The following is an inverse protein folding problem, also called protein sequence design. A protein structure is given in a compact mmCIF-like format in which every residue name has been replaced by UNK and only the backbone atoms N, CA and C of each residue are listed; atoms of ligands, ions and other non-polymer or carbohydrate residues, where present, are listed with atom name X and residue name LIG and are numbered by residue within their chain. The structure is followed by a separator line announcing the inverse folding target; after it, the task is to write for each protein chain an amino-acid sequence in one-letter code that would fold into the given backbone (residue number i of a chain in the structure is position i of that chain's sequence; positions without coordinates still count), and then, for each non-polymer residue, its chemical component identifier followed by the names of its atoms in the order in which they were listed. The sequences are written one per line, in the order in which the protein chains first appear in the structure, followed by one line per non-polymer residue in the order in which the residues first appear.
data_IF_264778595747
#
_entry.id   IF_264778595747
#
_cell.length_a   1.000
_cell.length_b   1.000
_cell.length_c   1.000
_cell.angle_alpha   90.00
_cell.angle_beta   90.00
_cell.angle_gamma   90.00
#
_symmetry.space_group_name_H-M   'P 1'
#
loop_
_entity.id
_entity.type
_entity.pdbx_description
1 polymer ?
#
# COMPACT_ATOMS: atom_id res chain seq x y z
N UNK A 1 -46.91 -15.89 -21.22
CA UNK A 1 -46.28 -14.88 -20.17
C UNK A 1 -45.56 -15.59 -19.32
N UNK A 2 -43.72 -15.81 -19.82
CA UNK A 2 -43.15 -16.65 -18.94
C UNK A 2 -43.27 -15.79 -17.68
N UNK A 3 -43.52 -16.26 -16.59
CA UNK A 3 -42.86 -15.57 -14.80
C UNK A 3 -41.60 -15.51 -15.38
N UNK A 4 -40.87 -14.19 -15.44
CA UNK A 4 -39.51 -14.29 -14.82
C UNK A 4 -39.14 -14.79 -13.71
N UNK A 5 -38.42 -15.70 -13.41
CA UNK A 5 -37.99 -15.78 -11.98
C UNK A 5 -37.64 -14.53 -11.03
N UNK A 6 -37.99 -14.36 -10.30
CA UNK A 6 -37.27 -12.96 -9.47
C UNK A 6 -36.42 -13.34 -9.00
N UNK A 7 -34.84 -13.16 -9.60
CA UNK A 7 -33.88 -13.07 -9.37
C UNK A 7 -33.24 -12.51 -8.40
N UNK A 8 -33.48 -13.07 -7.34
CA UNK A 8 -33.10 -11.88 -5.95
C UNK A 8 -31.32 -11.83 -6.50
N UNK A 9 -31.11 -10.64 -6.50
CA UNK A 9 -29.58 -10.51 -6.54
C UNK A 9 -29.11 -10.29 -5.46
N UNK A 10 -27.86 -10.91 -4.73
CA UNK A 10 -26.85 -10.89 -3.67
C UNK A 10 -26.41 -9.59 -3.41
N UNK A 11 -26.37 -9.41 -1.77
CA UNK A 11 -26.04 -8.56 -1.98
C UNK A 11 -24.34 -9.02 -1.15
N UNK A 12 -23.08 -7.94 -1.65
CA UNK A 12 -21.98 -7.92 -0.68
C UNK A 12 -22.20 -9.25 0.45
N UNK A 13 -22.65 -8.93 1.53
CA UNK A 13 -22.58 -9.66 2.78
C UNK A 13 -23.44 -11.43 2.21
N UNK A 14 -24.10 -11.24 1.59
CA UNK A 14 -24.45 -13.00 1.19
C UNK A 14 -23.72 -13.61 -0.23
N UNK A 15 -22.49 -12.97 -0.37
CA UNK A 15 -21.73 -13.39 -1.44
C UNK A 15 -20.64 -13.83 -0.81
N UNK A 16 -19.98 -13.26 0.20
CA UNK A 16 -18.47 -14.08 1.34
C UNK A 16 -19.08 -15.63 1.71
N UNK A 17 -20.10 -15.51 2.02
CA UNK A 17 -20.37 -17.07 2.42
C UNK A 17 -20.31 -17.88 1.97
N UNK A 18 -20.90 -17.65 0.62
CA UNK A 18 -21.62 -18.65 -0.65
C UNK A 18 -19.50 -18.50 -1.66
N UNK A 19 -18.84 -17.68 -1.28
CA UNK A 19 -17.32 -17.96 -1.77
C UNK A 19 -16.58 -18.73 -0.82
N UNK A 20 -16.81 -18.40 0.42
CA UNK A 20 -15.99 -19.81 1.51
C UNK A 20 -16.77 -20.89 1.19
N UNK A 21 -18.02 -21.07 0.97
CA UNK A 21 -18.60 -22.01 0.27
C UNK A 21 -17.82 -23.40 -0.27
N UNK A 22 -18.12 -22.24 -1.49
CA UNK A 22 -17.26 -22.77 -2.93
C UNK A 22 -15.83 -23.00 -2.82
N UNK A 23 -15.03 -22.14 -2.14
CA UNK A 23 -13.99 -22.90 -1.69
C UNK A 23 -13.34 -24.34 -1.31
N UNK A 24 -14.46 -24.08 0.03
CA UNK A 24 -14.47 -25.67 0.87
C UNK A 24 -15.05 -27.03 -0.55
N UNK A 25 -16.13 -26.81 -0.80
CA UNK A 25 -16.41 -27.54 -2.18
C UNK A 25 -15.61 -28.01 -3.31
N UNK A 26 -14.67 -27.16 -3.60
CA UNK A 26 -13.53 -27.67 -4.65
C UNK A 26 -12.53 -27.86 -3.63
N UNK A 27 -11.94 -27.58 -3.08
CA UNK A 27 -10.56 -28.05 -1.83
C UNK A 27 -11.43 -29.54 -1.34
N UNK A 28 -12.48 -30.40 -1.64
CA UNK A 28 -13.03 -31.37 -1.28
C UNK A 28 -13.20 -31.81 -2.57
N UNK A 29 -13.47 -31.62 -3.75
CA UNK A 29 -13.43 -31.95 -5.20
C UNK A 29 -11.86 -32.44 -5.41
N UNK A 30 -10.93 -31.72 -5.45
CA UNK A 30 -9.58 -31.76 -5.20
C UNK A 30 -8.82 -32.95 -4.59
N UNK A 31 -9.46 -33.35 -3.71
CA UNK A 31 -9.03 -34.32 -2.50
C UNK A 31 -9.96 -35.54 -2.58
N UNK A 32 -10.71 -35.29 -3.62
CA UNK A 32 -11.56 -36.93 -4.07
C UNK A 32 -10.55 -37.46 -5.24
N UNK A 33 -10.68 -38.67 -5.52
CA UNK A 33 -10.35 -39.27 -6.36
C UNK A 33 -11.34 -39.83 -7.84
N UNK A 34 -11.29 -39.72 -8.64
CA UNK A 34 -11.96 -40.46 -9.44
C UNK A 34 -12.63 -39.71 -10.67
N UNK A 35 -12.77 -40.08 -11.74
CA UNK A 35 -13.05 -39.56 -12.86
C UNK A 35 -14.74 -38.16 -12.77
N UNK A 36 -15.23 -38.62 -11.56
CA UNK A 36 -16.56 -37.79 -11.33
C UNK A 36 -15.90 -36.23 -10.76
N UNK A 37 -14.84 -36.56 -9.92
CA UNK A 37 -13.93 -35.07 -9.38
C UNK A 37 -13.44 -34.52 -10.77
N UNK A 38 -12.71 -35.22 -11.07
CA UNK A 38 -11.96 -34.53 -12.60
C UNK A 38 -13.03 -33.89 -13.36
N UNK A 39 -13.89 -34.70 -13.74
CA UNK A 39 -15.31 -33.84 -14.81
C UNK A 39 -15.99 -32.76 -14.09
N UNK A 40 -16.07 -32.48 -12.68
CA UNK A 40 -16.62 -31.83 -11.95
C UNK A 40 -14.99 -30.22 -11.90
N UNK A 41 -14.31 -30.63 -11.85
CA UNK A 41 -13.24 -29.60 -12.28
C UNK A 41 -12.96 -29.33 -13.66
N UNK A 42 -13.14 -29.71 -14.07
CA UNK A 42 -13.35 -29.37 -15.56
C UNK A 42 -14.12 -28.98 -15.79
N UNK A 43 -15.43 -29.09 -15.54
CA UNK A 43 -16.87 -28.32 -15.89
C UNK A 43 -16.38 -26.50 -15.39
N UNK A 44 -16.20 -26.50 -14.17
CA UNK A 44 -15.41 -25.89 -12.98
C UNK A 44 -14.98 -24.51 -13.74
N UNK A 45 -13.61 -24.93 -14.66
CA UNK A 45 -12.78 -24.59 -15.13
C UNK A 45 -12.92 -23.91 -16.57
N UNK A 46 -13.86 -24.64 -17.04
CA UNK A 46 -14.62 -24.64 -18.46
C UNK A 46 -15.94 -23.63 -18.03
N UNK A 47 -16.81 -23.51 -17.42
CA UNK A 47 -17.08 -22.33 -16.55
C UNK A 47 -17.10 -21.01 -16.89
N UNK A 48 -15.87 -20.78 -15.97
CA UNK A 48 -14.83 -19.65 -14.90
C UNK A 48 -14.31 -19.12 -16.52
N UNK A 49 -14.06 -20.17 -17.24
CA UNK A 49 -13.17 -19.59 -18.88
C UNK A 49 -14.65 -18.69 -19.57
N UNK A 50 -15.54 -19.47 -19.78
CA UNK A 50 -16.45 -18.60 -20.24
C UNK A 50 -16.79 -17.25 -19.99
N UNK A 51 -17.08 -17.62 -18.40
CA UNK A 51 -17.75 -16.17 -17.88
C UNK A 51 -16.74 -15.06 -17.85
N UNK A 52 -15.38 -15.56 -17.63
CA UNK A 52 -14.25 -14.80 -18.09
C UNK A 52 -14.35 -13.80 -19.34
N UNK A 53 -14.41 -14.67 -20.36
CA UNK A 53 -14.60 -14.22 -21.53
C UNK A 53 -15.96 -12.97 -21.99
N UNK A 54 -16.76 -13.04 -20.90
CA UNK A 54 -18.09 -12.27 -21.18
C UNK A 54 -17.94 -11.48 -20.19
N UNK A 55 -17.10 -11.63 -19.16
CA UNK A 55 -16.96 -10.70 -18.50
C UNK A 55 -15.76 -8.97 -19.50
N UNK A 56 -14.96 -10.08 -19.85
CA UNK A 56 -13.78 -9.35 -20.77
C UNK A 56 -14.60 -8.28 -21.93
N UNK A 57 -15.79 -9.05 -22.20
CA UNK A 57 -16.79 -8.31 -23.33
C UNK A 57 -16.97 -7.54 -22.85
N UNK A 58 -17.68 -7.36 -21.43
CA UNK A 58 -18.49 -6.50 -20.92
C UNK A 58 -17.82 -5.58 -20.63
N UNK A 59 -15.88 -5.50 -19.82
CA UNK A 59 -15.43 -4.43 -19.85
C UNK A 59 -14.85 -3.89 -21.50
N UNK A 60 -14.91 -4.22 -22.57
CA UNK A 60 -14.21 -4.10 -23.43
C UNK A 60 -15.36 -3.15 -23.98
N UNK A 61 -17.23 -3.33 -24.04
CA UNK A 61 -18.07 -2.89 -23.85
C UNK A 61 -18.13 -1.01 -23.65
N UNK A 62 -18.14 -1.21 -22.08
CA UNK A 62 -17.51 -0.20 -21.09
C UNK A 62 -16.83 0.85 -21.04
N UNK A 63 -16.04 -0.11 -22.25
CA UNK A 63 -14.31 0.88 -22.21
C UNK A 63 -14.92 2.28 -23.00
N UNK A 64 -15.68 2.46 -23.99
CA UNK A 64 -16.45 3.52 -24.58
C UNK A 64 -17.12 4.52 -23.46
N UNK A 65 -17.03 4.59 -22.19
CA UNK A 65 -17.77 5.27 -21.11
C UNK A 65 -16.92 5.38 -20.15
N UNK A 66 -15.88 6.08 -19.83
CA UNK A 66 -14.93 5.86 -18.15
C UNK A 66 -15.78 6.43 -17.48
N UNK A 67 -16.86 6.57 -17.01
CA UNK A 67 -17.87 6.76 -15.76
C UNK A 67 -18.92 5.32 -15.84
N UNK A 68 -18.81 4.71 -16.76
CA UNK A 68 -19.11 3.27 -16.75
C UNK A 68 -18.35 2.27 -16.06
N UNK A 69 -16.63 2.24 -17.02
CA UNK A 69 -16.07 1.59 -16.57
C UNK A 69 -15.03 2.31 -15.04
N UNK A 70 -15.44 2.91 -14.81
CA UNK A 70 -14.97 3.61 -13.19
C UNK A 70 -15.72 2.60 -12.22
N UNK A 71 -17.68 2.74 -12.60
CA UNK A 71 -18.33 2.16 -11.62
C UNK A 71 -17.74 0.41 -11.66
N UNK A 72 -17.33 -0.30 -12.92
CA UNK A 72 -17.41 -1.44 -12.78
C UNK A 72 -15.85 -2.01 -12.57
N UNK A 73 -14.96 -0.72 -12.15
CA UNK A 73 -13.35 -1.31 -11.28
C UNK A 73 -13.99 -0.56 -10.10
N UNK A 74 -14.57 0.44 -9.80
CA UNK A 74 -14.85 0.67 -8.08
C UNK A 74 -15.57 -0.36 -7.64
N UNK A 75 -17.04 -1.56 -8.23
CA UNK A 75 -17.42 -2.29 -7.53
C UNK A 75 -16.39 -3.57 -7.19
N UNK A 76 -16.46 -3.93 -5.68
CA UNK A 76 -15.49 -4.71 -5.46
C UNK A 76 -15.59 -5.92 -5.58
N UNK A 77 -16.86 -6.68 -5.42
CA UNK A 77 -17.02 -8.32 -6.46
C UNK A 77 -16.12 -8.05 -7.89
N UNK A 78 -16.93 -6.99 -8.97
CA UNK A 78 -16.46 -7.17 -10.06
C UNK A 78 -14.88 -6.77 -10.29
N UNK A 79 -14.03 -5.97 -9.39
CA UNK A 79 -12.78 -5.43 -9.34
C UNK A 79 -12.04 -6.84 -8.74
N UNK A 80 -12.81 -7.62 -8.11
CA UNK A 80 -11.95 -9.17 -7.82
C UNK A 80 -12.23 -10.15 -9.06
N UNK A 81 -13.19 -10.15 -9.35
CA UNK A 81 -13.01 -11.11 -10.28
C UNK A 81 -12.84 -10.95 -11.75
N UNK A 82 -12.27 -9.46 -12.40
CA UNK A 82 -11.21 -8.86 -13.24
C UNK A 82 -9.93 -9.67 -13.09
N UNK A 83 -9.94 -9.34 -11.86
CA UNK A 83 -8.56 -9.23 -10.89
C UNK A 83 -8.12 -11.38 -11.55
N UNK A 84 -9.38 -12.03 -11.19
CA UNK A 84 -9.18 -13.69 -11.33
C UNK A 84 -9.13 -13.74 -12.86
N UNK A 85 -9.72 -13.46 -13.36
CA UNK A 85 -9.66 -13.45 -15.00
C UNK A 85 -8.59 -13.07 -15.92
N UNK A 86 -7.92 -11.97 -15.10
CA UNK A 86 -6.55 -11.06 -15.77
C UNK A 86 -7.02 -10.23 -16.69
N UNK A 87 -8.02 -10.09 -16.83
CA UNK A 87 -9.10 -8.56 -17.34
C UNK A 87 -9.30 -7.35 -16.95
N UNK A 88 -8.42 -7.01 -15.44
CA UNK A 88 -8.74 -5.59 -15.16
C UNK A 88 -8.34 -4.63 -16.05
N UNK A 89 -8.51 -3.52 -16.57
CA UNK A 89 -8.37 -2.33 -17.53
C UNK A 89 -7.15 -1.17 -17.10
N UNK A 90 -7.28 -1.46 -15.94
CA UNK A 90 -6.11 -0.71 -15.43
C UNK A 90 -5.02 -1.42 -15.38
N UNK A 91 -3.83 -0.72 -15.60
CA UNK A 91 -2.24 -1.50 -14.94
C UNK A 91 -1.91 -1.36 -13.70
N UNK A 92 -0.91 -2.54 -13.58
CA UNK A 92 -0.99 -2.70 -12.53
C UNK A 92 -0.59 -2.22 -11.55
N UNK A 93 -0.07 -1.12 -12.03
CA UNK A 93 1.17 0.39 -10.83
C UNK A 93 -0.54 1.06 -10.47
N UNK A 94 -1.31 1.62 -11.33
CA UNK A 94 -2.48 1.82 -10.73
C UNK A 94 -3.45 1.29 -9.78
N UNK A 95 -3.99 -0.01 -10.15
CA UNK A 95 -4.51 -1.21 -8.92
C UNK A 95 -3.46 -1.13 -7.48
N UNK A 96 -2.20 -0.92 -7.76
CA UNK A 96 -1.26 -1.04 -6.34
C UNK A 96 -1.61 0.42 -5.84
N UNK A 97 -1.55 1.89 -6.60
CA UNK A 97 -2.03 2.68 -5.79
C UNK A 97 -3.49 2.87 -5.60
N UNK A 98 -4.55 2.55 -6.08
CA UNK A 98 -5.87 2.16 -5.69
C UNK A 98 -5.81 1.68 -4.48
N UNK A 99 -5.00 0.39 -4.24
CA UNK A 99 -5.09 -0.99 -3.09
C UNK A 99 -4.29 -0.05 -1.82
N UNK A 100 -3.19 1.11 -2.41
CA UNK A 100 -2.79 1.84 -1.07
C UNK A 100 -3.53 2.40 -0.82
N UNK A 101 -4.47 3.25 -1.57
CA UNK A 101 -4.98 4.90 -1.18
C UNK A 101 -6.40 4.15 -0.20
N UNK A 102 -6.94 2.92 -0.49
CA UNK A 102 -8.09 2.54 0.56
C UNK A 102 -7.44 1.97 1.40
N UNK A 103 -6.13 1.45 1.87
CA UNK A 103 -5.36 1.24 3.38
C UNK A 103 -5.27 2.33 4.01
N UNK A 104 -4.99 4.10 3.34
CA UNK A 104 -4.06 5.28 4.25
C UNK A 104 -5.39 5.40 4.91
N UNK A 105 -6.74 5.05 5.21
CA UNK A 105 -7.90 5.69 6.15
C UNK A 105 -7.26 4.74 7.46
N UNK A 106 -7.66 3.53 7.17
CA UNK A 106 -7.11 2.55 8.46
C UNK A 106 -5.96 2.82 9.04
N UNK A 107 -4.57 2.46 8.01
CA UNK A 107 -3.39 3.21 8.91
C UNK A 107 -3.18 4.56 9.35
N UNK A 108 -3.50 5.59 8.97
CA UNK A 108 -4.14 6.57 9.37
C UNK A 108 -4.82 6.16 11.11
N UNK A 109 -5.47 5.81 11.00
CA UNK A 109 -6.11 5.74 12.48
C UNK A 109 -5.28 5.10 13.36
N UNK A 110 -4.08 4.26 12.82
CA UNK A 110 -3.27 3.40 13.76
C UNK A 110 -1.58 4.12 14.22
N UNK A 111 -2.19 5.82 13.38
CA UNK A 111 -0.60 6.03 13.53
C UNK A 111 0.51 6.30 12.38
N UNK A 112 -0.06 5.57 11.58
CA UNK A 112 0.89 5.33 10.25
C UNK A 112 0.85 5.72 9.10
N UNK A 113 1.80 6.24 8.39
CA UNK A 113 1.66 6.20 6.72
C UNK A 113 2.17 5.70 5.79
N UNK A 114 1.22 5.41 4.93
CA UNK A 114 1.74 4.37 3.60
C UNK A 114 1.74 5.18 1.82
N UNK A 115 2.43 5.33 1.50
CA UNK A 115 2.48 5.35 0.04
C UNK A 115 3.43 4.57 -1.13
N UNK A 116 3.00 4.56 -2.30
CA UNK A 116 3.51 3.44 -3.63
C UNK A 116 4.44 4.55 -3.75
N UNK A 117 6.08 3.88 -3.76
CA UNK A 117 7.40 4.42 -4.39
C UNK A 117 7.36 4.20 -5.84
N UNK A 118 6.62 2.85 -6.12
CA UNK A 118 6.61 2.12 -7.40
C UNK A 118 6.72 0.62 -7.83
N UNK A 119 6.50 0.59 -9.23
CA UNK A 119 6.55 -0.99 -9.61
C UNK A 119 7.33 -1.10 -10.42
N UNK A 120 8.74 -1.99 -10.41
CA UNK A 120 8.92 -2.32 -11.28
C UNK A 120 9.70 -3.67 -11.27
N UNK A 121 9.59 -4.40 -12.22
CA UNK A 121 10.56 -6.15 -12.43
C UNK A 121 9.57 -6.97 -11.57
N UNK A 122 7.63 -6.75 -11.82
CA UNK A 122 6.67 -7.53 -11.33
C UNK A 122 7.18 -7.54 -9.09
N UNK A 123 7.70 -6.25 -8.57
CA UNK A 123 7.83 -6.17 -7.57
C UNK A 123 7.21 -4.24 -7.13
N UNK A 124 6.47 -4.82 -6.37
CA UNK A 124 6.14 -3.55 -5.41
C UNK A 124 6.92 -2.73 -4.58
N UNK A 125 7.41 -1.87 -4.44
CA UNK A 125 7.67 -0.51 -3.61
C UNK A 125 6.95 0.11 -2.90
N UNK A 126 6.76 -0.33 -1.63
CA UNK A 126 5.86 0.74 -0.77
C UNK A 126 6.33 1.41 0.54
N UNK A 127 6.27 2.19 0.91
CA UNK A 127 6.72 3.16 1.91
C UNK A 127 6.07 2.70 2.76
N UNK A 128 6.15 2.31 3.99
CA UNK A 128 5.39 2.53 5.65
C UNK A 128 5.96 3.32 6.37
N UNK A 129 5.55 4.24 7.27
CA UNK A 129 6.29 5.14 8.77
C UNK A 129 5.18 4.74 10.24
N UNK A 130 5.64 4.12 10.58
CA UNK A 130 4.67 3.46 12.09
C UNK A 130 5.43 3.52 13.08
N UNK A 131 4.95 3.97 14.58
CA UNK A 131 5.43 4.19 15.41
C UNK A 131 5.57 3.25 16.18
N UNK A 132 6.99 1.98 16.06
CA UNK A 132 7.40 0.98 16.83
C UNK A 132 7.07 -0.14 16.84
N UNK A 133 5.30 -0.24 17.59
CA UNK A 133 5.17 -1.00 18.35
C UNK A 133 3.43 -1.89 17.59
N UNK A 134 4.42 -2.70 16.46
CA UNK A 134 3.52 -3.44 15.16
C UNK A 134 3.83 -3.40 13.99
N UNK A 135 4.91 -2.80 13.88
CA UNK A 135 5.57 -2.64 12.05
C UNK A 135 5.48 -3.95 11.74
N UNK A 136 5.56 -4.88 11.81
CA UNK A 136 6.16 -6.15 11.22
C UNK A 136 4.37 -6.71 10.68
N UNK A 137 3.65 -6.69 11.76
CA UNK A 137 2.08 -7.42 11.15
C UNK A 137 1.43 -6.10 10.31
N UNK A 138 1.50 -4.93 10.38
CA UNK A 138 1.11 -3.84 9.79
C UNK A 138 2.16 -4.32 8.10
N UNK A 139 3.04 -4.76 8.10
CA UNK A 139 3.81 -4.92 6.78
C UNK A 139 3.08 -5.99 6.12
N UNK A 140 2.86 -6.99 7.05
CA UNK A 140 2.64 -8.13 6.61
C UNK A 140 1.22 -7.81 5.80
N UNK A 141 0.27 -7.04 6.41
CA UNK A 141 -1.00 -6.76 6.39
C UNK A 141 -1.14 -5.76 5.10
N UNK A 142 -0.18 -5.06 4.93
CA UNK A 142 -0.15 -4.47 3.54
C UNK A 142 0.38 -4.82 2.29
N UNK A 143 1.60 -6.03 2.73
CA UNK A 143 1.65 -7.23 1.74
C UNK A 143 0.49 -7.95 1.07
N UNK A 144 0.07 -8.04 1.93
CA UNK A 144 -1.55 -9.32 1.70
C UNK A 144 -2.48 -8.74 0.77
N UNK A 145 -2.80 -7.34 1.37
CA UNK A 145 -3.80 -6.38 0.55
C UNK A 145 -3.57 -5.88 -0.77
N UNK A 146 -1.93 -5.33 -0.91
CA UNK A 146 -1.46 -5.27 -2.35
C UNK A 146 -1.52 -7.08 -3.10
N UNK A 147 -1.01 -7.58 -2.65
CA UNK A 147 -1.06 -8.83 -3.50
C UNK A 147 -2.81 -9.46 -3.69
N UNK A 148 -3.71 -9.05 -3.03
CA UNK A 148 -5.04 -9.26 -3.90
C UNK A 148 -5.24 -8.29 -4.74
N UNK A 149 -4.71 -6.94 -4.86
CA UNK A 149 -5.21 -6.53 -6.04
C UNK A 149 -4.27 -6.40 -7.53
N UNK A 150 -3.21 -6.82 -6.61
CA UNK A 150 -1.78 -7.27 -8.13
C UNK A 150 -1.64 -8.42 -7.89
N UNK A 151 -2.31 -9.86 -8.09
CA UNK A 151 -1.44 -10.98 -7.80
C UNK A 151 -0.78 -11.42 -9.07
N UNK A 152 -0.55 -10.96 -9.74
CA UNK A 152 0.79 -11.01 -10.69
C UNK A 152 2.34 -10.77 -9.81
N UNK A 153 1.75 -9.66 -9.34
CA UNK A 153 3.20 -9.09 -8.71
C UNK A 153 3.81 -10.44 -7.81
N UNK A 154 5.72 -10.52 -8.23
CA UNK A 154 6.10 -11.64 -7.39
C UNK A 154 6.87 -11.57 -5.84
N UNK A 155 6.46 -10.35 -5.81
CA UNK A 155 6.63 -9.78 -4.24
C UNK A 155 6.24 -8.00 -3.83
N UNK A 156 6.27 -7.88 -2.69
CA UNK A 156 6.21 -6.33 -2.57
C UNK A 156 6.58 -6.38 -0.94
N UNK A 157 7.90 -5.56 -1.19
CA UNK A 157 8.97 -5.07 -1.02
C UNK A 157 8.30 -3.13 0.09
N UNK A 158 8.29 -3.82 1.84
CA UNK A 158 7.48 -2.59 2.36
C UNK A 158 9.12 -2.06 3.08
N UNK A 159 9.14 -0.70 2.84
CA UNK A 159 10.37 -0.06 3.01
C UNK A 159 10.10 1.40 3.93
N UNK A 160 11.22 1.32 4.98
CA UNK A 160 10.48 2.80 5.75
C UNK A 160 10.89 3.88 4.79
N UNK A 161 10.17 5.09 5.31
CA UNK A 161 10.22 6.22 4.18
C UNK A 161 11.57 6.87 3.98
N UNK A 162 12.23 7.04 3.09
CA UNK A 162 13.16 7.80 2.73
C UNK A 162 13.46 9.03 3.59
N UNK A 163 14.69 9.16 4.40
CA UNK A 163 14.64 10.57 4.72
C UNK A 163 14.57 11.64 4.08
N UNK A 164 13.55 12.45 4.07
CA UNK A 164 13.97 13.44 3.12
C UNK A 164 14.68 14.19 2.70
N UNK A 165 15.41 14.92 1.80
CA UNK A 165 16.67 15.38 1.42
C UNK A 165 16.67 16.75 2.22
N UNK A 166 17.97 16.75 2.88
CA UNK A 166 17.84 17.53 4.20
C UNK A 166 18.51 18.78 3.16
N UNK A 167 16.53 19.73 2.78
CA UNK A 167 16.98 21.00 1.65
C UNK A 167 17.77 21.94 2.97
N UNK A 168 19.01 22.04 2.73
CA UNK A 168 19.70 23.13 3.48
C UNK A 168 18.78 24.48 2.82
N UNK A 169 18.27 25.34 3.49
CA UNK A 169 17.71 26.71 3.29
C UNK A 169 18.48 28.09 2.75
N UNK A 170 18.35 27.70 1.54
CA UNK A 170 19.31 28.97 0.72
C UNK A 170 19.99 30.33 1.76
N UNK A 171 18.94 30.55 2.81
CA UNK A 171 19.37 31.38 3.77
C UNK A 171 20.86 31.30 4.63
N UNK A 172 20.89 30.06 5.07
CA UNK A 172 21.94 29.25 5.42
C UNK A 172 23.55 28.96 4.53
N UNK A 173 23.53 29.31 3.42
CA UNK A 173 24.51 29.59 2.10
C UNK A 173 24.96 31.24 1.95
N UNK A 174 23.99 31.81 2.76
CA UNK A 174 24.31 33.68 2.64
C UNK A 174 25.23 33.50 3.64
N UNK A 175 25.09 32.74 4.70
CA UNK A 175 26.20 32.63 6.15
C UNK A 175 27.46 32.69 5.46
N UNK A 176 28.23 34.07 5.47
CA UNK A 176 30.10 33.67 4.76
C UNK A 176 30.19 32.61 6.72
N UNK A 177 31.14 32.20 6.04
CA UNK A 177 32.30 31.49 7.29
C UNK A 177 32.50 32.26 8.00
N UNK A 178 32.54 33.08 9.36
CA UNK A 178 32.94 34.09 9.82
C UNK A 178 34.60 32.60 10.28
N UNK A 179 35.88 33.21 9.35
CA UNK A 179 37.05 32.85 9.72
C UNK A 179 37.22 32.89 10.94
N UNK A 180 37.76 31.78 11.82
CA UNK A 180 37.83 31.88 13.18
C UNK A 180 39.81 32.25 13.12
N UNK A 181 39.91 33.72 12.93
CA UNK A 181 41.24 34.82 12.94
C UNK A 181 41.36 34.65 14.97
N UNK A 182 41.96 34.02 14.95
CA UNK A 182 43.39 34.01 16.06
C UNK A 182 44.16 34.97 15.82
N UNK A 183 44.58 35.86 16.88
CA UNK A 183 45.37 36.95 16.32
C UNK A 183 45.71 37.21 17.87
N UNK A 184 47.04 37.93 18.53
CA UNK A 184 47.97 37.43 19.19
C UNK A 184 48.21 38.69 20.44
N UNK A 185 48.93 38.50 21.63
CA UNK A 185 48.95 39.04 22.78
C UNK A 185 50.31 40.47 22.49
N UNK A 186 49.80 41.15 23.02
CA UNK A 186 50.97 42.41 23.37
C UNK A 186 49.90 43.35 24.23
N UNK A 187 50.10 44.01 25.45
CA UNK A 187 51.33 44.10 26.49
C UNK A 187 51.03 45.75 26.51
N UNK A 188 51.06 45.63 27.66
CA UNK A 188 51.21 46.92 28.42
C UNK A 188 51.32 46.86 29.90
N UNK A 189 52.54 47.00 30.93
CA UNK A 189 52.47 46.86 32.10
C UNK A 189 52.42 48.23 32.76
N UNK A 190 51.90 48.41 33.65
CA UNK A 190 51.98 48.65 35.06
C UNK A 190 52.93 49.98 35.83
N UNK A 191 52.84 50.80 36.36
CA UNK A 191 52.02 50.52 37.96
C UNK A 191 51.24 51.41 38.91
N UNK A 192 51.09 51.95 40.12
CA UNK A 192 51.35 50.99 41.67
C UNK A 192 50.53 51.44 42.43
N UNK A 193 49.85 50.70 43.35
CA UNK A 193 49.86 50.13 44.74
C UNK A 193 48.68 51.03 45.16
N UNK A 194 47.67 50.91 46.25
CA UNK A 194 47.90 49.88 47.30
C UNK A 194 46.75 49.33 47.81
N UNK A 195 46.84 48.48 48.83
CA UNK A 195 45.36 47.51 49.48
C UNK A 195 45.08 47.83 50.58
N UNK A 196 44.67 47.06 51.65
CA UNK A 196 44.11 45.51 51.19
C UNK A 196 42.80 45.76 51.79
N UNK A 197 43.00 44.15 52.07
CA UNK A 197 42.07 43.17 52.94
C UNK A 197 40.33 43.11 53.20
N UNK A 198 39.25 42.23 52.68
CA UNK A 198 39.29 41.36 54.10
C UNK A 198 38.30 40.01 53.18
N UNK A 199 38.50 38.94 53.96
CA UNK A 199 37.57 37.99 53.22
C UNK A 199 36.51 37.42 54.50
N UNK A 200 35.30 36.78 53.73
CA UNK A 200 34.74 35.86 54.69
C UNK A 200 33.21 35.28 53.72
N UNK A 201 32.74 34.06 53.75
CA UNK A 201 33.26 33.04 54.28
C UNK A 201 31.92 32.27 53.67
N UNK A 202 31.67 30.90 53.67
CA UNK A 202 30.59 30.19 53.56
C UNK A 202 29.58 29.68 54.37
N UNK A 203 28.59 29.42 53.72
CA UNK A 203 27.21 28.70 54.57
C UNK A 203 26.12 28.40 53.49
#
# INVERSE_FOLDING_TARGET
MVEQPDVQRLDDAAVEPRLARLDAVLGQLEQTPGRTAELALEAVELLTGVYGEALARVTDLAAASPPALDRLTGDELLRHLLLLHRIHPDPVERRVAGAVDDLRPQLRAQGAEIALVGVRDEVATISVSASSCGAAALRDLVREQVLTFAPELSAVDVVAPAAAPALIPVATLWQRPDGSRSGPAAGDRMPQAAGPLTPGGTA
#
